data_IF_956464446364
#
_entry.id   IF_956464446364
#
_cell.length_a   1.000
_cell.length_b   1.000
_cell.length_c   1.000
_cell.angle_alpha   90.00
_cell.angle_beta   90.00
_cell.angle_gamma   90.00
#
_symmetry.space_group_name_H-M   'P 1'
#
loop_
_entity.id
_entity.type
_entity.pdbx_description
1 polymer ?
#
# COMPACT_ATOMS: atom_id res chain seq x y z
N UNK A 1 15.76 -39.52 -23.83
CA UNK A 1 16.06 -38.56 -22.64
C UNK A 1 15.01 -37.06 -23.00
N UNK A 2 14.08 -36.74 -22.16
CA UNK A 2 13.25 -35.93 -22.88
C UNK A 2 13.36 -34.92 -21.76
N UNK A 3 14.12 -33.69 -21.90
CA UNK A 3 13.94 -32.56 -21.21
C UNK A 3 12.80 -32.27 -20.56
N UNK A 4 12.35 -31.60 -19.41
CA UNK A 4 11.33 -31.40 -18.92
C UNK A 4 11.12 -29.37 -19.54
N UNK A 5 9.80 -29.40 -20.13
CA UNK A 5 9.81 -28.16 -20.24
C UNK A 5 9.40 -27.71 -19.68
N UNK A 6 9.73 -26.41 -18.58
CA UNK A 6 9.17 -25.76 -18.03
C UNK A 6 8.45 -24.68 -18.62
N UNK A 7 7.90 -25.23 -18.67
CA UNK A 7 6.25 -24.19 -18.80
C UNK A 7 5.76 -23.28 -17.68
N UNK A 8 6.46 -22.25 -17.65
CA UNK A 8 6.05 -21.16 -17.01
C UNK A 8 4.36 -21.17 -16.84
N UNK A 9 3.54 -21.89 -16.25
CA UNK A 9 2.09 -21.37 -15.69
C UNK A 9 2.64 -20.09 -15.23
N UNK A 10 1.56 -18.65 -15.94
CA UNK A 10 0.94 -17.74 -15.18
C UNK A 10 1.08 -17.98 -13.80
N UNK A 11 1.74 -17.84 -12.77
CA UNK A 11 1.45 -17.66 -11.56
C UNK A 11 0.12 -17.29 -11.54
N UNK A 12 -1.30 -18.10 -11.22
CA UNK A 12 -2.65 -17.47 -11.25
C UNK A 12 -2.73 -16.52 -10.24
N UNK A 13 -2.84 -15.04 -10.06
CA UNK A 13 -2.68 -14.57 -9.24
C UNK A 13 -4.27 -14.42 -8.69
N UNK A 14 -4.17 -14.66 -7.51
CA UNK A 14 -5.30 -15.43 -6.70
C UNK A 14 -5.90 -13.93 -6.73
N UNK A 15 -7.68 -13.76 -7.12
CA UNK A 15 -8.46 -12.52 -6.92
C UNK A 15 -8.07 -11.99 -5.77
N UNK A 16 -8.11 -10.75 -5.82
CA UNK A 16 -7.68 -9.92 -4.56
C UNK A 16 -9.22 -10.18 -3.29
N UNK A 17 -10.85 -10.06 -3.66
CA UNK A 17 -11.51 -11.29 -3.16
C UNK A 17 -11.31 -12.42 -2.10
N UNK A 18 -10.49 -13.11 -3.06
CA UNK A 18 -9.97 -14.63 -2.49
C UNK A 18 -8.90 -14.59 -1.76
N UNK A 19 -8.23 -14.22 -2.05
CA UNK A 19 -7.03 -13.12 -1.00
C UNK A 19 -7.12 -12.47 0.16
N UNK A 20 -7.94 -11.91 0.25
CA UNK A 20 -8.98 -11.01 1.52
C UNK A 20 -9.98 -12.04 1.94
N UNK A 21 -10.49 -12.33 1.68
CA UNK A 21 -11.58 -13.47 2.37
C UNK A 21 -10.45 -14.37 2.77
N UNK A 22 -9.71 -14.97 2.11
CA UNK A 22 -8.89 -16.37 2.88
C UNK A 22 -7.76 -15.47 4.34
N UNK A 23 -7.42 -14.27 3.66
CA UNK A 23 -6.72 -13.52 5.02
C UNK A 23 -7.46 -13.51 6.32
N UNK A 24 -8.74 -12.99 6.22
CA UNK A 24 -10.06 -12.85 7.08
C UNK A 24 -11.07 -14.04 7.55
N UNK A 25 -10.72 -14.96 7.17
CA UNK A 25 -11.57 -16.26 7.10
C UNK A 25 -12.48 -15.76 7.10
N UNK A 26 -13.14 -14.86 5.84
CA UNK A 26 -14.30 -14.68 5.17
C UNK A 26 -14.94 -15.96 3.91
N UNK A 27 -16.56 -15.70 4.27
CA UNK A 27 -17.22 -16.61 2.87
C UNK A 27 -17.36 -15.52 2.19
N UNK A 28 -16.45 -16.15 0.52
CA UNK A 28 -17.38 -15.58 -0.44
C UNK A 28 -18.89 -15.78 -0.75
N UNK A 29 -19.62 -14.89 -0.66
CA UNK A 29 -21.19 -15.34 -1.70
C UNK A 29 -21.26 -14.63 -2.70
N UNK A 30 -22.32 -15.24 -3.63
CA UNK A 30 -22.55 -14.76 -4.88
C UNK A 30 -23.85 -14.43 -4.79
N UNK A 31 -24.82 -13.30 -4.88
CA UNK A 31 -25.95 -13.11 -4.05
C UNK A 31 -26.34 -12.10 -6.13
N UNK A 32 -27.46 -13.10 -6.00
CA UNK A 32 -28.58 -13.11 -7.78
C UNK A 32 -27.76 -13.33 -8.50
N UNK A 33 -28.39 -13.16 -10.30
CA UNK A 33 -28.26 -13.82 -10.91
C UNK A 33 -27.02 -13.45 -11.57
N UNK A 34 -26.40 -12.52 -11.24
CA UNK A 34 -25.49 -11.78 -11.74
C UNK A 34 -23.99 -12.31 -10.97
N UNK A 35 -23.29 -12.65 -11.76
CA UNK A 35 -21.66 -13.40 -11.33
C UNK A 35 -20.81 -12.33 -10.10
N UNK A 36 -21.50 -12.23 -9.63
CA UNK A 36 -20.70 -10.29 -8.86
C UNK A 36 -20.26 -11.06 -7.14
N UNK A 37 -19.34 -11.42 -6.82
CA UNK A 37 -18.75 -12.40 -5.25
C UNK A 37 -18.97 -11.26 -4.81
N UNK A 38 -19.13 -11.50 -3.70
CA UNK A 38 -19.06 -10.24 -2.45
C UNK A 38 -18.64 -11.21 -1.07
N UNK A 39 -18.01 -10.05 -0.15
CA UNK A 39 -18.00 -10.55 1.08
C UNK A 39 -17.92 -9.29 1.96
N UNK A 40 -18.22 -9.23 3.42
CA UNK A 40 -18.58 -8.38 4.05
C UNK A 40 -18.22 -9.33 5.42
N UNK A 41 -18.43 -7.65 6.53
CA UNK A 41 -18.28 -7.88 7.86
C UNK A 41 -19.02 -6.88 8.78
N UNK A 42 -19.92 -7.34 10.28
CA UNK A 42 -20.09 -5.77 10.70
C UNK A 42 -19.12 -4.90 10.99
N UNK A 43 -19.66 -3.51 10.52
CA UNK A 43 -19.22 -2.10 11.09
C UNK A 43 -18.19 -1.94 12.74
N UNK A 44 -18.69 -2.41 13.18
CA UNK A 44 -18.02 -2.66 14.43
C UNK A 44 -16.66 -3.32 14.31
N UNK A 45 -16.63 -4.76 13.60
CA UNK A 45 -15.40 -5.00 13.46
C UNK A 45 -13.98 -4.92 12.81
N UNK A 46 -14.41 -3.27 12.10
CA UNK A 46 -13.48 -2.55 11.06
C UNK A 46 -12.22 -2.59 11.85
N UNK A 47 -12.35 -2.38 12.88
CA UNK A 47 -10.88 -1.63 13.67
C UNK A 47 -9.75 -3.21 13.91
N UNK A 48 -10.50 -4.41 14.35
CA UNK A 48 -9.72 -5.83 14.69
C UNK A 48 -9.45 -6.28 12.99
N UNK A 49 -10.21 -5.84 12.13
CA UNK A 49 -9.26 -6.53 10.45
C UNK A 49 -8.65 -5.54 9.84
N UNK A 50 -8.59 -3.98 9.74
CA UNK A 50 -7.80 -3.02 9.23
C UNK A 50 -6.35 -3.75 10.27
N UNK A 51 -5.84 -3.44 10.92
CA UNK A 51 -4.47 -3.67 11.64
C UNK A 51 -4.22 -5.32 10.93
N UNK A 52 -5.16 -6.44 10.70
CA UNK A 52 -4.59 -7.61 9.88
C UNK A 52 -4.48 -7.48 8.46
N UNK A 53 -5.39 -6.45 7.50
CA UNK A 53 -4.97 -5.96 5.99
C UNK A 53 -4.14 -4.59 6.06
N UNK A 54 -3.51 -4.22 7.50
CA UNK A 54 -2.44 -2.87 6.95
C UNK A 54 -1.34 -3.81 7.18
N UNK A 55 -0.96 -4.86 8.15
CA UNK A 55 0.22 -5.67 8.37
C UNK A 55 0.40 -6.58 7.07
N UNK A 56 -0.36 -6.68 6.42
CA UNK A 56 -0.32 -7.40 5.09
C UNK A 56 0.49 -6.49 3.78
N UNK A 57 0.30 -5.29 4.03
CA UNK A 57 0.38 -3.59 3.17
C UNK A 57 -0.50 -3.75 2.20
N UNK A 58 -1.67 -4.06 2.67
CA UNK A 58 -3.35 -3.48 2.36
C UNK A 58 -3.79 -2.24 2.05
N UNK A 59 -4.34 -1.35 1.29
CA UNK A 59 -4.71 -0.11 1.69
C UNK A 59 -6.00 -0.26 1.48
N UNK A 60 -6.67 0.68 2.92
CA UNK A 60 -8.47 0.23 3.00
C UNK A 60 -9.21 1.61 3.16
N UNK A 61 -9.98 1.70 2.31
CA UNK A 61 -10.63 2.78 1.79
C UNK A 61 -11.91 2.33 2.30
N UNK A 62 -12.57 3.76 3.74
CA UNK A 62 -13.74 3.24 4.01
C UNK A 62 -14.69 4.23 3.00
N UNK A 63 -15.86 3.84 3.06
CA UNK A 63 -16.77 4.17 1.94
C UNK A 63 -18.15 4.32 2.77
N UNK A 64 -18.60 5.32 3.57
CA UNK A 64 -19.85 5.64 4.26
C UNK A 64 -21.10 6.15 3.44
N UNK A 65 -22.03 5.93 4.25
CA UNK A 65 -23.23 6.73 3.63
C UNK A 65 -23.32 8.12 4.00
N UNK A 66 -24.13 9.05 2.84
CA UNK A 66 -24.33 10.16 3.22
C UNK A 66 -25.63 10.37 3.65
N UNK A 67 -26.15 10.95 4.82
CA UNK A 67 -27.70 11.12 5.04
C UNK A 67 -28.14 12.28 4.45
N UNK A 68 -28.71 12.01 2.85
CA UNK A 68 -29.23 12.78 2.33
C UNK A 68 -30.64 12.94 2.30
N UNK A 69 -31.37 12.59 2.83
CA UNK A 69 -32.79 12.13 2.88
C UNK A 69 -33.53 12.30 1.37
N UNK A 70 -32.51 11.80 0.55
CA UNK A 70 -33.46 11.77 -1.28
C UNK A 70 -33.60 10.38 -1.11
N UNK A 71 -35.07 9.71 -2.01
CA UNK A 71 -35.26 8.70 -2.45
C UNK A 71 -33.97 7.65 -3.58
N UNK A 72 -34.38 6.54 -3.34
CA UNK A 72 -33.02 6.12 -4.46
C UNK A 72 -31.99 5.46 -3.34
N UNK A 73 -30.57 4.62 -4.52
CA UNK A 73 -30.12 4.73 -3.83
C UNK A 73 -29.07 5.78 -2.68
N UNK A 74 -28.82 5.34 -1.70
CA UNK A 74 -28.12 6.44 -0.48
C UNK A 74 -26.64 7.13 -1.45
N UNK A 75 -26.39 8.44 -0.86
CA UNK A 75 -25.25 8.87 -1.49
C UNK A 75 -24.07 8.40 -0.63
N UNK A 76 -22.38 7.93 -1.04
CA UNK A 76 -21.86 7.64 -0.54
C UNK A 76 -20.68 8.56 -0.90
N UNK A 77 -19.56 8.62 0.48
CA UNK A 77 -18.37 9.05 -0.13
C UNK A 77 -17.29 8.31 0.98
N UNK A 78 -15.85 8.52 0.62
CA UNK A 78 -14.75 8.53 1.18
C UNK A 78 -14.66 9.45 2.49
N UNK A 79 -14.79 8.51 3.37
CA UNK A 79 -14.86 8.83 4.99
C UNK A 79 -12.76 9.09 5.32
N UNK A 80 -12.37 7.89 4.92
CA UNK A 80 -11.29 7.50 5.84
C UNK A 80 -10.31 6.45 4.52
N UNK A 81 -9.29 7.05 4.53
CA UNK A 81 -8.47 5.71 3.68
C UNK A 81 -6.98 5.72 5.05
N UNK A 82 -7.12 4.50 5.11
CA UNK A 82 -5.65 3.27 5.84
C UNK A 82 -4.64 2.74 5.06
N UNK A 83 -3.63 3.18 5.16
CA UNK A 83 -2.15 2.92 4.82
C UNK A 83 -1.93 2.21 5.73
N UNK A 84 -0.53 1.22 5.29
CA UNK A 84 0.39 0.82 5.75
C UNK A 84 1.09 1.74 6.78
N UNK A 85 1.42 3.05 6.33
CA UNK A 85 1.90 4.16 7.95
C UNK A 85 0.63 4.58 8.29
N UNK A 86 -0.24 4.29 8.14
CA UNK A 86 -1.03 5.53 8.59
C UNK A 86 -2.13 4.84 10.07
N UNK A 87 -1.59 3.61 10.37
CA UNK A 87 -2.66 2.87 11.69
C UNK A 87 -2.49 3.70 12.72
N UNK A 88 -3.60 4.19 13.47
CA UNK A 88 -3.11 5.21 14.68
C UNK A 88 -3.22 3.55 16.37
N UNK A 89 -3.68 2.65 16.35
CA UNK A 89 -4.06 1.47 17.11
C UNK A 89 -3.01 0.86 17.20
N UNK A 90 -1.86 0.66 16.65
CA UNK A 90 -0.85 -0.25 17.54
C UNK A 90 -0.02 -0.15 17.19
N UNK A 91 0.67 1.24 17.28
CA UNK A 91 1.88 1.45 16.89
C UNK A 91 3.09 1.53 18.44
N UNK A 92 3.64 0.90 18.67
CA UNK A 92 5.05 1.21 19.56
C UNK A 92 5.75 2.05 18.98
N UNK A 93 6.63 2.30 17.87
CA UNK A 93 7.17 3.12 17.45
C UNK A 93 6.33 4.00 16.67
N UNK A 94 6.61 5.40 15.98
CA UNK A 94 6.23 6.28 15.36
C UNK A 94 6.27 5.81 13.59
N UNK A 95 5.06 5.26 13.33
CA UNK A 95 5.29 4.94 11.70
C UNK A 95 5.34 6.18 10.82
N UNK A 96 6.12 5.96 9.43
CA UNK A 96 6.50 7.22 8.84
C UNK A 96 6.12 6.38 7.15
N UNK A 97 5.99 7.32 6.97
CA UNK A 97 5.79 7.45 5.39
C UNK A 97 7.50 7.88 4.64
N UNK A 98 7.98 7.38 3.96
CA UNK A 98 9.50 7.69 3.45
C UNK A 98 9.21 7.97 1.71
N UNK A 99 9.47 9.58 1.57
CA UNK A 99 9.20 10.32 -0.14
C UNK A 99 10.33 9.78 -0.63
N UNK A 100 10.52 9.89 -1.67
CA UNK A 100 11.70 9.80 -2.63
C UNK A 100 11.70 10.13 -3.97
N UNK A 101 12.48 11.46 -3.92
CA UNK A 101 12.60 12.26 -5.02
C UNK A 101 13.89 11.98 -5.41
N UNK A 102 13.72 11.52 -6.91
CA UNK A 102 14.36 11.76 -8.04
C UNK A 102 15.10 13.15 -8.41
N UNK A 103 16.21 13.30 -8.36
CA UNK A 103 16.98 14.60 -9.45
C UNK A 103 17.83 14.43 -10.44
N UNK A 104 17.97 15.32 -11.43
CA UNK A 104 18.56 14.56 -12.87
C UNK A 104 20.12 14.86 -12.42
N UNK A 105 20.32 15.28 -11.25
CA UNK A 105 21.85 15.14 -10.93
C UNK A 105 21.88 14.25 -10.26
N UNK A 106 21.55 12.88 -10.04
CA UNK A 106 21.92 11.68 -9.59
C UNK A 106 21.89 12.02 -7.90
N UNK A 107 21.15 13.33 -7.45
CA UNK A 107 20.36 13.56 -5.83
C UNK A 107 19.19 13.10 -5.60
N UNK A 108 18.85 12.02 -4.79
CA UNK A 108 17.72 11.85 -3.60
C UNK A 108 18.06 12.81 -2.98
N UNK A 109 16.14 13.23 -3.06
CA UNK A 109 15.68 14.01 -1.70
C UNK A 109 14.60 12.90 -1.24
N UNK A 110 15.04 12.39 0.45
CA UNK A 110 13.80 11.65 1.14
C UNK A 110 13.46 12.63 2.02
N UNK A 111 12.19 12.22 2.17
CA UNK A 111 11.18 12.60 3.63
C UNK A 111 10.91 11.87 3.87
N UNK A 112 10.67 11.96 5.27
CA UNK A 112 9.92 11.24 6.36
C UNK A 112 8.87 12.10 6.81
N UNK A 113 7.83 11.23 6.65
CA UNK A 113 6.02 11.94 7.10
C UNK A 113 5.67 11.53 8.29
N UNK A 114 5.01 11.22 9.36
CA UNK A 114 4.53 10.85 10.22
C UNK A 114 3.09 11.82 10.30
N UNK A 115 2.38 10.98 9.69
CA UNK A 115 0.87 11.43 9.91
C UNK A 115 0.36 11.74 11.29
N UNK A 116 0.61 10.74 12.30
CA UNK A 116 0.43 10.51 13.46
C UNK A 116 0.65 11.73 14.22
N UNK A 117 1.74 12.52 13.88
CA UNK A 117 1.91 13.73 14.73
C UNK A 117 2.29 14.76 13.89
N UNK A 118 2.78 14.77 12.40
CA UNK A 118 2.92 16.19 11.88
C UNK A 118 4.83 16.03 11.51
N UNK A 119 5.13 14.96 12.23
CA UNK A 119 6.71 15.39 12.75
C UNK A 119 7.19 14.63 11.24
N UNK A 120 8.56 15.71 10.61
CA UNK A 120 8.84 15.88 9.15
C UNK A 120 10.07 15.51 9.28
N UNK A 121 10.69 14.84 8.17
CA UNK A 121 12.29 14.94 8.36
C UNK A 121 12.99 14.81 7.04
N UNK A 122 13.47 15.50 6.82
CA UNK A 122 14.46 16.12 5.05
C UNK A 122 15.67 15.87 5.26
N UNK A 123 16.40 14.36 4.02
CA UNK A 123 17.52 14.15 4.49
C UNK A 123 17.98 14.21 2.40
N UNK A 124 18.73 15.31 2.24
CA UNK A 124 19.33 15.54 0.79
C UNK A 124 20.71 14.25 0.65
N UNK A 125 20.14 13.14 -0.33
CA UNK A 125 21.34 12.04 -0.37
C UNK A 125 22.14 12.28 -1.63
N UNK A 126 23.39 11.62 -1.98
CA UNK A 126 23.53 11.74 -3.21
C UNK A 126 23.09 10.40 -3.51
N UNK A 127 23.17 10.19 -4.88
CA UNK A 127 23.10 8.42 -5.21
C UNK A 127 24.45 7.18 -5.02
N UNK A 128 25.66 8.12 -5.16
CA UNK A 128 26.51 7.80 -4.96
C UNK A 128 26.36 6.98 -3.09
N UNK A 129 25.61 7.49 -2.14
CA UNK A 129 25.15 7.01 -0.56
C UNK A 129 24.07 6.45 -0.59
N UNK A 130 23.84 5.69 -1.06
CA UNK A 130 22.56 4.95 -1.17
C UNK A 130 22.74 4.10 -0.21
N UNK A 131 23.28 3.58 0.27
CA UNK A 131 23.67 2.81 1.51
C UNK A 131 22.84 3.61 2.90
N UNK A 132 22.87 5.03 2.41
CA UNK A 132 22.02 5.51 3.59
C UNK A 132 20.77 5.59 3.49
N UNK A 133 20.83 5.65 2.51
CA UNK A 133 18.88 5.09 2.36
C UNK A 133 18.55 3.58 2.94
N UNK A 134 19.32 2.24 2.55
CA UNK A 134 19.07 1.32 3.47
C UNK A 134 19.07 1.40 4.92
N UNK A 135 19.59 2.23 5.41
CA UNK A 135 19.87 2.53 6.82
C UNK A 135 18.75 3.24 7.48
N UNK A 136 18.13 3.98 6.87
CA UNK A 136 16.96 4.77 7.09
C UNK A 136 15.75 3.94 6.83
N UNK A 137 15.53 3.08 5.77
CA UNK A 137 14.54 2.31 6.27
C UNK A 137 14.74 1.00 6.94
N UNK A 138 15.27 0.62 7.78
CA UNK A 138 15.94 -0.44 8.48
C UNK A 138 15.76 0.33 9.86
N UNK A 139 16.15 1.47 10.24
CA UNK A 139 16.24 2.34 11.35
C UNK A 139 14.65 3.10 11.89
N UNK A 140 14.07 3.04 10.89
CA UNK A 140 12.69 3.94 10.73
C UNK A 140 11.95 3.15 10.53
N UNK A 141 12.33 1.51 10.43
CA UNK A 141 11.02 0.34 10.09
C UNK A 141 10.16 0.36 8.95
N UNK A 142 10.30 1.45 7.53
CA UNK A 142 9.62 1.53 6.74
C UNK A 142 8.37 0.87 6.12
N UNK A 143 7.50 1.07 6.53
CA UNK A 143 6.52 0.24 5.77
C UNK A 143 5.46 0.43 4.29
N UNK A 144 6.14 1.80 4.35
CA UNK A 144 5.22 2.92 2.60
C UNK A 144 6.10 3.80 2.37
N UNK A 145 6.58 3.27 1.07
CA UNK A 145 7.44 4.45 0.23
C UNK A 145 6.47 4.95 -1.00
N UNK A 146 6.59 5.94 -0.93
CA UNK A 146 6.18 7.18 -1.97
C UNK A 146 7.11 7.80 -2.79
N UNK A 147 7.13 7.30 -4.18
CA UNK A 147 8.37 7.73 -5.37
C UNK A 147 7.60 8.51 -6.18
N UNK A 148 8.33 9.82 -6.28
CA UNK A 148 7.89 11.13 -6.52
C UNK A 148 9.25 10.68 -8.52
N UNK A 149 7.98 10.60 -9.19
CA UNK A 149 9.16 10.90 -10.79
C UNK A 149 8.47 11.72 -11.79
N UNK A 150 9.76 12.30 -11.99
CA UNK A 150 9.54 13.26 -13.11
C UNK A 150 9.66 12.77 -14.38
N UNK A 151 8.58 12.81 -15.21
CA UNK A 151 8.18 12.09 -16.68
C UNK A 151 9.13 12.52 -17.39
N UNK A 152 9.81 13.06 -17.47
CA UNK A 152 10.92 14.06 -18.26
C UNK A 152 12.50 12.68 -18.69
N UNK A 153 12.38 11.82 -17.93
CA UNK A 153 13.28 10.55 -17.83
C UNK A 153 12.63 9.42 -18.07
N UNK A 154 13.47 8.61 -19.00
CA UNK A 154 12.92 7.18 -19.62
C UNK A 154 12.47 6.38 -18.44
N UNK A 155 11.20 5.78 -18.44
CA UNK A 155 10.57 4.96 -17.16
C UNK A 155 11.42 3.58 -16.59
N UNK A 156 11.82 3.41 -17.84
CA UNK A 156 12.98 2.09 -17.11
C UNK A 156 14.25 2.37 -16.47
N UNK A 157 14.88 3.20 -16.74
CA UNK A 157 15.85 4.17 -16.39
C UNK A 157 15.90 4.34 -14.42
N UNK A 158 14.60 4.40 -14.25
CA UNK A 158 14.16 4.81 -13.06
C UNK A 158 13.60 3.71 -12.06
N UNK A 159 12.86 3.03 -12.90
CA UNK A 159 12.76 1.53 -12.61
C UNK A 159 13.70 0.98 -11.75
N UNK A 160 14.73 0.88 -12.82
CA UNK A 160 15.92 0.25 -12.52
C UNK A 160 16.34 0.31 -11.20
N UNK A 161 16.68 2.06 -11.32
CA UNK A 161 17.23 2.91 -9.88
C UNK A 161 16.51 2.24 -8.71
N UNK A 162 15.07 2.22 -8.54
CA UNK A 162 14.33 2.00 -7.77
C UNK A 162 14.43 0.38 -7.42
N UNK A 163 14.81 -0.73 -8.36
CA UNK A 163 14.96 -1.65 -8.01
C UNK A 163 16.20 -2.11 -7.36
N UNK A 164 17.36 -1.38 -7.99
CA UNK A 164 18.79 -1.47 -7.27
C UNK A 164 18.60 -0.46 -5.92
N UNK A 165 17.55 0.14 -5.58
CA UNK A 165 17.75 0.49 -3.95
C UNK A 165 16.87 -0.19 -2.98
N UNK A 166 15.61 -1.30 -3.24
CA UNK A 166 14.68 -1.71 -2.86
C UNK A 166 15.31 -3.37 -2.83
N UNK A 167 16.33 -4.03 -3.89
CA UNK A 167 16.24 -5.25 -3.52
C UNK A 167 17.84 -5.39 -4.57
#
# INVERSE_FOLDING_TARGET
LVEPSMRSRPLEVTPPIEQIASLLDMRIISPGKRSLLQMGFPTYSLTTHLSTLLDKGWTVVVIDELVTGKSGPKQRAVSQVYSPSCNLEDCTELPYVLSIYFSQDDLLCITLFSAMNGHSILFPVSWADRDKVGRLLINYCIKEIVIWVDSGVGSEILINKIYNLLI
#
